data_IF_209754854001
#
_entry.id   IF_209754854001
#
_cell.length_a   1.000
_cell.length_b   1.000
_cell.length_c   1.000
_cell.angle_alpha   90.00
_cell.angle_beta   90.00
_cell.angle_gamma   90.00
#
_symmetry.space_group_name_H-M   'P 1'
#
loop_
_entity.id
_entity.type
_entity.pdbx_description
1 polymer ?
#
# COMPACT_ATOMS: atom_id res chain seq x y z
N UNK A 1 9.98 -21.31 -2.57
CA UNK A 1 11.21 -21.23 -3.64
C UNK A 1 10.65 -19.01 -3.05
N UNK A 2 11.31 -18.97 -2.05
CA UNK A 2 11.62 -17.39 -1.97
C UNK A 2 12.67 -16.94 -2.12
N UNK A 3 12.50 -16.18 -3.25
CA UNK A 3 13.37 -15.20 -3.94
C UNK A 3 14.44 -13.78 -2.75
N UNK A 4 15.56 -14.03 -2.53
CA UNK A 4 16.60 -13.42 -1.68
C UNK A 4 16.93 -11.67 -1.69
N UNK A 5 16.52 -11.28 -2.64
CA UNK A 5 16.74 -10.01 -3.19
C UNK A 5 15.63 -9.17 -2.77
N UNK A 6 16.04 -8.29 -1.18
CA UNK A 6 15.35 -6.94 -0.53
C UNK A 6 13.82 -6.83 -0.41
N UNK A 7 13.06 -7.95 0.09
CA UNK A 7 11.42 -7.66 0.56
C UNK A 7 11.83 -6.71 1.69
N UNK A 8 11.14 -5.18 1.33
CA UNK A 8 10.49 -4.53 2.00
C UNK A 8 9.39 -4.72 2.58
N UNK A 9 9.20 -4.64 3.92
CA UNK A 9 8.13 -5.09 4.51
C UNK A 9 6.74 -3.98 4.78
N UNK A 10 5.84 -4.07 4.52
CA UNK A 10 4.50 -3.56 4.46
C UNK A 10 4.94 -2.18 5.78
N UNK A 11 5.11 -2.89 6.72
CA UNK A 11 5.84 -1.77 8.21
C UNK A 11 7.12 -0.67 7.44
N UNK A 12 7.77 -1.08 6.71
CA UNK A 12 9.16 -0.62 6.40
C UNK A 12 8.32 0.58 5.55
N UNK A 13 7.41 0.17 4.71
CA UNK A 13 7.10 1.20 3.44
C UNK A 13 6.10 2.24 4.46
N UNK A 14 5.35 1.85 5.17
CA UNK A 14 4.30 2.92 5.70
C UNK A 14 5.05 3.25 6.73
N UNK A 15 5.97 3.20 7.30
CA UNK A 15 6.64 4.54 8.32
C UNK A 15 7.43 5.43 6.71
N UNK A 16 8.21 4.58 5.85
CA UNK A 16 8.95 5.90 4.87
C UNK A 16 7.64 6.89 4.54
N UNK A 17 6.28 6.14 4.43
CA UNK A 17 5.03 7.49 3.75
C UNK A 17 5.05 8.14 5.12
N UNK A 18 5.19 7.56 5.81
CA UNK A 18 4.80 8.53 7.02
C UNK A 18 5.62 9.95 7.22
N UNK A 19 6.91 9.67 7.18
CA UNK A 19 8.16 10.74 7.24
C UNK A 19 7.92 11.28 6.04
N UNK A 20 7.46 11.25 4.44
CA UNK A 20 7.83 11.20 3.68
C UNK A 20 6.40 13.07 3.66
N UNK A 21 5.58 12.51 4.05
CA UNK A 21 4.20 13.05 4.44
C UNK A 21 4.45 14.35 5.28
N UNK A 22 5.62 14.37 6.46
CA UNK A 22 5.76 15.14 7.22
C UNK A 22 6.09 16.29 6.26
N UNK A 23 7.42 15.33 5.41
CA UNK A 23 8.22 15.97 4.91
C UNK A 23 7.42 17.37 4.05
N UNK A 24 6.27 17.08 3.39
CA UNK A 24 5.28 17.01 2.29
C UNK A 24 4.97 18.77 3.42
N UNK A 25 4.07 18.10 4.19
CA UNK A 25 3.54 19.16 4.88
C UNK A 25 4.37 20.33 5.18
N UNK A 26 5.85 20.19 5.82
CA UNK A 26 6.63 21.14 6.17
C UNK A 26 6.70 21.96 4.83
N UNK A 27 6.83 21.51 3.76
CA UNK A 27 7.71 22.04 2.40
C UNK A 27 6.27 23.12 1.87
N UNK A 28 5.05 22.53 2.29
CA UNK A 28 3.93 23.42 1.75
C UNK A 28 3.47 22.30 0.81
N UNK A 29 3.90 21.46 0.26
CA UNK A 29 3.39 20.45 -0.79
C UNK A 29 2.44 19.96 -0.96
N UNK A 30 0.89 20.65 -1.21
CA UNK A 30 -0.02 20.18 -0.81
C UNK A 30 -0.53 18.66 -1.75
N UNK A 31 -0.10 18.80 -2.95
CA UNK A 31 -0.01 17.44 -3.60
C UNK A 31 0.67 16.72 -3.83
N UNK A 32 1.61 16.45 -3.11
CA UNK A 32 2.33 15.49 -2.46
C UNK A 32 1.47 14.97 -1.31
N UNK A 33 1.00 15.88 -0.08
CA UNK A 33 0.32 15.14 0.90
C UNK A 33 -0.22 14.70 0.75
N UNK A 34 -1.28 15.28 -0.73
CA UNK A 34 -2.99 14.04 -0.58
C UNK A 34 -2.63 12.62 -1.69
N UNK A 35 -1.87 12.70 -1.91
CA UNK A 35 -1.51 11.41 -2.60
C UNK A 35 -0.79 10.57 -1.51
N UNK A 36 0.07 10.86 -0.82
CA UNK A 36 0.42 10.46 0.75
C UNK A 36 -0.73 9.86 1.24
N UNK A 37 -1.32 10.68 1.51
CA UNK A 37 -2.32 10.43 2.67
C UNK A 37 -3.56 9.58 1.93
N UNK A 38 -3.76 9.17 0.37
CA UNK A 38 -4.71 8.60 0.20
C UNK A 38 -4.10 7.03 0.12
N UNK A 39 -2.37 6.93 -0.08
CA UNK A 39 -1.90 5.66 -0.42
C UNK A 39 -1.58 4.67 1.15
N UNK A 40 -1.13 6.27 1.85
CA UNK A 40 -0.64 5.54 3.25
C UNK A 40 -2.51 4.79 3.67
N UNK A 41 -3.85 5.28 3.66
CA UNK A 41 -4.96 5.31 3.80
C UNK A 41 -5.33 3.67 3.21
N UNK A 42 -5.06 3.47 2.28
CA UNK A 42 -4.97 2.26 0.96
C UNK A 42 -4.58 1.27 1.59
N UNK A 43 -3.05 1.48 1.99
CA UNK A 43 -2.18 0.28 3.13
C UNK A 43 -2.77 0.03 3.72
N UNK A 44 -2.87 1.45 4.58
CA UNK A 44 -3.38 1.01 6.34
C UNK A 44 -4.73 -0.41 6.11
N UNK A 45 -5.59 -0.17 4.92
CA UNK A 45 -6.77 -0.89 4.67
C UNK A 45 -6.14 -2.63 4.28
N UNK A 46 -5.63 -2.14 3.59
CA UNK A 46 -5.32 -3.91 3.05
C UNK A 46 -3.96 -4.29 4.32
N UNK A 47 -3.91 -3.58 5.39
CA UNK A 47 -2.91 -4.39 6.33
C UNK A 47 -4.18 -5.02 7.22
N UNK A 48 -5.39 -4.28 7.44
CA UNK A 48 -6.45 -4.40 8.27
C UNK A 48 -7.17 -6.03 7.91
N UNK A 49 -7.23 -5.94 6.33
CA UNK A 49 -8.06 -7.00 5.49
C UNK A 49 -7.08 -8.34 5.49
N UNK A 50 -5.75 -8.01 6.06
CA UNK A 50 -4.08 -8.95 5.93
C UNK A 50 -3.48 -8.94 6.78
N UNK A 51 -3.80 -9.39 8.23
CA UNK A 51 -2.82 -8.99 9.60
C UNK A 51 -2.03 -10.20 9.64
N UNK A 52 -2.08 -11.12 8.79
CA UNK A 52 -0.88 -11.70 9.02
C UNK A 52 -0.14 -11.97 8.02
N UNK A 53 -0.24 -11.04 6.76
CA UNK A 53 1.19 -10.57 5.51
C UNK A 53 1.68 -9.47 6.24
N UNK A 54 3.13 -9.72 6.00
CA UNK A 54 4.50 -9.23 6.49
C UNK A 54 4.98 -8.49 4.96
N UNK A 55 4.39 -9.15 3.76
CA UNK A 55 4.87 -8.41 2.57
C UNK A 55 4.22 -7.33 2.40
N UNK A 56 5.02 -6.24 1.68
CA UNK A 56 5.05 -5.21 1.05
C UNK A 56 3.64 -5.48 -0.17
N UNK A 57 2.51 -5.07 -0.01
CA UNK A 57 1.95 -5.06 -1.45
C UNK A 57 1.88 -4.98 -3.00
N UNK A 58 1.96 -5.12 -3.44
CA UNK A 58 1.76 -4.36 -5.05
C UNK A 58 0.53 -3.71 -5.06
N UNK A 59 0.87 -2.40 -6.09
CA UNK A 59 -0.61 -1.56 -6.39
C UNK A 59 -1.91 -2.20 -6.84
N UNK A 60 -1.90 -3.68 -7.61
CA UNK A 60 -2.81 -4.16 -7.87
C UNK A 60 -3.38 -5.33 -6.34
N UNK A 61 -2.33 -6.05 -6.05
CA UNK A 61 -2.92 -6.27 -4.73
C UNK A 61 -4.01 -5.61 -3.72
N UNK A 62 -3.51 -4.29 -3.38
CA UNK A 62 -4.11 -3.32 -2.78
C UNK A 62 -5.65 -2.85 -3.20
N UNK A 63 -5.07 -2.70 -4.76
CA UNK A 63 -6.41 -2.32 -5.72
C UNK A 63 -7.66 -3.45 -5.92
N UNK A 64 -6.72 -4.80 -5.75
CA UNK A 64 -8.22 -5.74 -5.84
C UNK A 64 -8.54 -6.37 -4.57
N UNK A 65 -8.00 -5.92 -3.94
CA UNK A 65 -8.46 -5.96 -1.92
C UNK A 65 -9.73 -5.04 -1.75
N UNK A 66 -9.34 -3.15 -2.38
CA UNK A 66 -10.32 -2.45 -1.71
C UNK A 66 -11.64 -2.30 -3.10
N UNK A 67 -11.31 -3.37 -4.06
CA UNK A 67 -12.13 -3.13 -5.58
C UNK A 67 -12.35 -4.83 -6.00
N UNK A 68 -12.44 -5.36 -5.18
CA UNK A 68 -13.02 -6.95 -5.40
C UNK A 68 -13.60 -6.91 -7.11
N UNK A 69 -14.72 -6.62 -7.13
CA UNK A 69 -15.14 -7.03 -8.55
C UNK A 69 -14.71 -5.65 -10.03
N UNK A 70 -13.88 -5.10 -9.68
CA UNK A 70 -12.90 -4.70 -10.66
C UNK A 70 -12.70 -5.86 -11.36
N UNK A 71 -12.71 -5.49 -13.03
CA UNK A 71 -12.67 -6.43 -13.96
C UNK A 71 -11.45 -7.73 -13.88
N UNK A 72 -10.55 -6.63 -13.35
CA UNK A 72 -8.62 -6.86 -13.34
C UNK A 72 -8.55 -7.85 -12.23
N UNK A 73 -9.74 -8.03 -11.44
CA UNK A 73 -9.60 -8.74 -9.85
C UNK A 73 -10.22 -9.45 -9.72
N UNK A 74 -11.52 -9.67 -10.95
CA UNK A 74 -11.91 -11.38 -11.24
C UNK A 74 -10.95 -12.28 -11.00
N UNK A 75 -11.24 -13.13 -10.03
CA UNK A 75 -10.64 -15.02 -10.00
C UNK A 75 -12.15 -15.72 -10.36
N UNK A 76 -12.18 -16.53 -11.58
CA UNK A 76 -13.06 -17.67 -11.47
C UNK A 76 -12.43 -18.84 -11.25
N UNK A 77 -13.48 -19.60 -10.22
CA UNK A 77 -13.23 -21.13 -9.82
C UNK A 77 -13.36 -21.96 -11.36
N UNK A 78 -12.03 -22.26 -11.61
CA UNK A 78 -12.49 -23.69 -12.84
C UNK A 78 -13.27 -24.58 -12.32
#
# INVERSE_FOLDING_TARGET
MQDPTNARSLESHLASLRSELDQARQSGNQAKVNHLESELKDLEAYKAHHPEDSKDPTPLEVYCDLNPQAPECLVYDD
#
